data_IF_053958840220
#
_entry.id   IF_053958840220
#
_cell.length_a   1.000
_cell.length_b   1.000
_cell.length_c   1.000
_cell.angle_alpha   90.00
_cell.angle_beta   90.00
_cell.angle_gamma   90.00
#
_symmetry.space_group_name_H-M   'P 1'
#
loop_
_entity.id
_entity.type
_entity.pdbx_description
1 polymer ?
#
# COMPACT_ATOMS: atom_id res chain seq x y z
N UNK A 1 -28.46 23.97 44.79
CA UNK A 1 -27.32 22.80 43.89
C UNK A 1 -27.73 21.51 44.07
N UNK A 2 -28.65 21.08 42.83
CA UNK A 2 -28.47 19.35 42.63
C UNK A 2 -29.52 18.70 41.37
N UNK A 3 -30.64 19.95 40.98
CA UNK A 3 -31.00 19.25 39.76
C UNK A 3 -30.73 18.99 39.00
N UNK A 4 -29.64 20.00 38.51
CA UNK A 4 -29.15 19.26 37.16
C UNK A 4 -28.81 18.27 36.92
N UNK A 5 -27.38 17.66 37.89
CA UNK A 5 -26.97 16.41 38.00
C UNK A 5 -27.98 14.96 38.46
N UNK A 6 -28.99 15.36 38.72
CA UNK A 6 -30.16 14.16 38.53
C UNK A 6 -30.65 13.86 37.21
N UNK A 7 -31.16 15.04 36.51
CA UNK A 7 -31.77 14.68 35.04
C UNK A 7 -30.29 14.60 34.46
N UNK A 8 -28.95 14.39 34.37
CA UNK A 8 -28.47 14.08 33.21
C UNK A 8 -27.09 12.54 33.82
N UNK A 9 -27.83 12.18 34.88
CA UNK A 9 -27.66 10.67 35.48
C UNK A 9 -27.75 9.29 34.45
N UNK A 10 -29.40 9.89 34.39
CA UNK A 10 -30.12 8.47 33.15
C UNK A 10 -29.71 8.50 32.32
N UNK A 11 -29.02 9.71 31.14
CA UNK A 11 -28.61 10.05 30.12
C UNK A 11 -27.51 9.57 29.55
N UNK A 12 -26.71 9.59 30.87
CA UNK A 12 -25.36 9.59 31.02
C UNK A 12 -25.25 7.79 31.07
N UNK A 13 -25.18 6.94 31.67
CA UNK A 13 -26.08 5.13 31.96
C UNK A 13 -26.41 4.61 30.78
N UNK A 14 -26.83 5.70 29.74
CA UNK A 14 -27.55 5.60 28.09
C UNK A 14 -26.40 5.11 27.30
N UNK A 15 -25.63 6.92 27.62
CA UNK A 15 -24.48 6.99 26.42
C UNK A 15 -23.48 5.69 26.69
N UNK A 16 -23.36 4.80 28.09
CA UNK A 16 -21.99 4.50 28.40
C UNK A 16 -22.32 2.97 28.00
N UNK A 17 -24.05 2.49 28.07
CA UNK A 17 -24.47 1.29 27.41
C UNK A 17 -24.07 1.52 25.74
N UNK A 18 -24.49 2.01 25.10
CA UNK A 18 -24.41 2.35 23.67
C UNK A 18 -22.72 2.19 23.31
N UNK A 19 -22.24 3.32 24.12
CA UNK A 19 -20.85 3.01 23.40
C UNK A 19 -20.41 1.46 23.95
N UNK A 20 -20.65 0.92 24.56
CA UNK A 20 -20.07 -0.40 25.60
C UNK A 20 -20.87 -1.22 24.01
N UNK A 21 -21.77 -1.22 24.03
CA UNK A 21 -22.11 -1.94 22.78
C UNK A 21 -21.30 -1.39 21.30
N UNK A 22 -21.33 -0.58 21.49
CA UNK A 22 -21.05 -0.18 20.00
C UNK A 22 -19.06 -0.51 19.95
N UNK A 23 -18.62 -0.51 20.86
CA UNK A 23 -17.10 -1.22 21.40
C UNK A 23 -17.44 -2.59 21.25
N UNK A 24 -18.49 -3.22 22.06
CA UNK A 24 -18.29 -5.29 21.44
C UNK A 24 -18.54 -5.58 19.91
N UNK A 25 -19.22 -4.74 19.41
CA UNK A 25 -19.77 -5.03 17.75
C UNK A 25 -18.61 -4.85 17.15
N UNK A 26 -17.94 -3.65 17.64
CA UNK A 26 -16.62 -3.32 16.67
C UNK A 26 -15.48 -4.66 16.75
N UNK A 27 -15.35 -5.03 18.24
CA UNK A 27 -14.13 -6.01 18.90
C UNK A 27 -14.70 -7.18 17.84
N UNK A 28 -16.26 -7.49 17.75
CA UNK A 28 -16.60 -8.90 17.04
C UNK A 28 -16.35 -8.91 15.47
N UNK A 29 -16.71 -7.97 14.83
CA UNK A 29 -16.36 -7.25 13.23
C UNK A 29 -14.97 -7.34 13.37
N UNK A 30 -14.22 -7.03 14.13
CA UNK A 30 -12.99 -6.63 13.93
C UNK A 30 -11.83 -8.53 14.41
N UNK A 31 -12.61 -9.02 14.86
CA UNK A 31 -12.17 -10.34 14.91
C UNK A 31 -12.65 -11.36 13.67
N UNK A 32 -13.47 -11.16 13.70
CA UNK A 32 -14.18 -11.54 12.07
C UNK A 32 -13.01 -11.39 10.75
N UNK A 33 -13.05 -10.03 10.95
CA UNK A 33 -11.96 -9.46 9.78
C UNK A 33 -10.50 -10.32 10.17
N UNK A 34 -10.10 -9.94 11.34
CA UNK A 34 -8.62 -11.17 11.86
C UNK A 34 -8.81 -12.70 11.53
N UNK A 35 -10.04 -13.47 11.83
CA UNK A 35 -10.03 -14.78 11.88
C UNK A 35 -10.63 -14.85 9.87
N UNK A 36 -10.65 -14.25 9.42
CA UNK A 36 -10.91 -14.44 7.83
C UNK A 36 -9.64 -13.98 6.28
N UNK A 37 -8.94 -13.79 7.16
CA UNK A 37 -7.98 -13.01 6.24
C UNK A 37 -7.49 -13.92 5.42
N UNK A 38 -7.58 -14.87 5.59
CA UNK A 38 -7.48 -15.90 4.32
C UNK A 38 -8.19 -15.59 3.03
N UNK A 39 -9.43 -15.57 3.24
CA UNK A 39 -10.60 -15.28 1.97
C UNK A 39 -11.46 -14.28 2.06
N UNK A 40 -10.62 -13.08 2.18
CA UNK A 40 -11.74 -12.23 1.62
C UNK A 40 -11.25 -11.83 0.18
N UNK A 41 -12.55 -13.00 -0.65
CA UNK A 41 -11.63 -12.27 -2.28
C UNK A 41 -12.45 -10.82 -2.71
N UNK A 42 -11.95 -10.14 -3.35
CA UNK A 42 -12.37 -8.91 -3.48
C UNK A 42 -13.54 -8.82 -3.95
N UNK A 43 -14.74 -8.54 -3.37
CA UNK A 43 -16.08 -8.01 -3.72
C UNK A 43 -16.72 -7.60 -2.46
N UNK A 44 -16.58 -6.10 -2.85
CA UNK A 44 -17.47 -5.67 -2.17
C UNK A 44 -17.14 -4.07 -1.28
N UNK A 45 -16.67 -3.15 -2.00
CA UNK A 45 -16.79 -1.92 -1.88
C UNK A 45 -16.67 -1.29 -2.99
N UNK A 46 -17.82 -0.73 -4.33
CA UNK A 46 -17.63 -0.64 -5.31
C UNK A 46 -16.85 0.87 -5.54
N UNK A 47 -17.19 1.39 -4.63
CA UNK A 47 -16.30 3.18 -4.57
C UNK A 47 -14.81 2.80 -3.43
N UNK A 48 -13.98 2.00 -3.76
CA UNK A 48 -13.09 2.16 -3.16
C UNK A 48 -12.18 1.26 -4.01
N UNK A 49 -10.77 2.39 -4.95
CA UNK A 49 -9.72 1.58 -5.70
C UNK A 49 -8.85 0.44 -5.25
N UNK A 50 -9.11 -0.53 -5.64
CA UNK A 50 -8.34 -1.66 -5.62
C UNK A 50 -6.40 -1.30 -5.24
N UNK A 51 -5.83 -2.60 -4.28
CA UNK A 51 -4.61 -2.20 -4.28
C UNK A 51 -3.88 -2.56 -5.40
N UNK A 52 -4.07 -3.14 -6.15
CA UNK A 52 -3.83 -3.87 -7.67
C UNK A 52 -4.14 -2.85 -8.83
N UNK A 53 -4.57 -1.77 -9.00
CA UNK A 53 -5.13 -0.76 -9.63
C UNK A 53 -4.34 -1.15 -11.28
N UNK A 54 -5.04 -0.82 -12.93
CA UNK A 54 -4.35 -0.86 -13.71
C UNK A 54 -3.23 0.14 -14.22
N UNK A 55 -2.53 -0.13 -14.48
CA UNK A 55 -1.08 0.65 -14.86
C UNK A 55 -1.04 2.07 -15.45
N UNK A 56 -2.36 2.28 -16.30
CA UNK A 56 -2.19 3.42 -16.88
C UNK A 56 -2.85 4.37 -16.30
N UNK A 57 -3.87 4.13 -14.98
CA UNK A 57 -4.04 5.02 -14.03
C UNK A 57 -3.56 5.83 -13.63
N UNK A 58 -4.11 7.26 -13.50
CA UNK A 58 -3.51 8.83 -13.00
C UNK A 58 -4.46 8.05 -11.49
N UNK A 59 -3.83 8.58 -10.64
CA UNK A 59 -4.55 8.40 -9.56
C UNK A 59 -5.23 9.93 -8.69
N UNK A 60 -6.43 10.01 -8.62
CA UNK A 60 -6.70 11.22 -7.75
C UNK A 60 -6.19 11.47 -6.57
N UNK A 61 -6.02 12.47 -6.20
CA UNK A 61 -5.70 12.89 -4.71
C UNK A 61 -6.69 12.16 -3.35
N UNK A 62 -7.79 11.36 -3.51
CA UNK A 62 -8.65 10.44 -2.72
C UNK A 62 -7.83 9.30 -2.94
N UNK A 63 -7.81 9.04 -4.09
CA UNK A 63 -7.10 7.58 -4.47
C UNK A 63 -5.61 7.42 -3.73
N UNK A 64 -4.73 8.38 -4.11
CA UNK A 64 -3.50 8.38 -3.58
C UNK A 64 -3.70 8.71 -2.31
N UNK A 65 -4.31 9.39 -1.24
CA UNK A 65 -4.56 9.26 0.14
C UNK A 65 -4.85 7.91 0.21
N UNK A 66 -5.77 7.16 0.05
CA UNK A 66 -6.53 5.73 0.43
C UNK A 66 -4.94 5.03 0.64
N UNK A 67 -4.36 4.18 -0.75
CA UNK A 67 -3.13 4.17 -0.77
C UNK A 67 -2.56 4.18 -0.11
N UNK A 68 -1.85 5.47 0.19
CA UNK A 68 -1.19 5.56 0.80
C UNK A 68 -1.28 5.21 2.37
N UNK A 69 -2.01 5.09 3.15
CA UNK A 69 -2.74 4.37 4.33
C UNK A 69 -2.93 3.09 4.13
N UNK A 70 -3.01 2.36 2.92
CA UNK A 70 -2.89 1.00 2.64
C UNK A 70 -1.46 0.52 2.86
N UNK A 71 -0.76 1.28 2.34
CA UNK A 71 0.99 0.88 1.87
C UNK A 71 1.04 0.00 0.56
N UNK A 72 2.25 -0.49 0.21
CA UNK A 72 2.09 -0.71 -0.99
C UNK A 72 1.79 -2.49 -0.57
N UNK A 73 1.33 -3.06 -2.11
CA UNK A 73 0.80 -4.22 -2.51
C UNK A 73 1.91 -5.67 -2.40
N UNK A 74 2.21 -6.16 -1.13
CA UNK A 74 3.09 -7.44 -1.23
C UNK A 74 2.80 -8.39 -0.74
N UNK A 75 1.53 -9.23 -1.40
CA UNK A 75 1.21 -10.17 -1.25
C UNK A 75 2.39 -11.44 -0.99
N UNK A 76 1.85 -12.23 -0.08
CA UNK A 76 3.56 -13.59 0.01
C UNK A 76 2.63 -15.16 -0.43
N UNK A 77 2.66 -14.84 -1.26
CA UNK A 77 2.30 -16.38 -1.93
C UNK A 77 2.71 -17.56 -1.75
N UNK A 78 2.47 -18.32 -1.72
CA UNK A 78 3.35 -19.92 -1.82
C UNK A 78 4.59 -20.43 -2.76
N UNK A 79 3.67 -19.82 -3.83
CA UNK A 79 4.32 -20.06 -5.35
C UNK A 79 4.17 -18.54 -6.24
N UNK A 80 4.83 -18.28 -6.79
CA UNK A 80 4.95 -16.53 -7.92
C UNK A 80 4.90 -17.25 -8.99
N UNK A 81 4.83 -16.87 -10.12
CA UNK A 81 4.22 -17.33 -11.70
C UNK A 81 5.90 -17.35 -12.23
N UNK A 82 6.03 -18.30 -13.18
CA UNK A 82 7.31 -18.55 -13.67
C UNK A 82 6.96 -18.94 -15.25
N UNK A 83 7.47 -18.13 -16.23
CA UNK A 83 7.25 -18.43 -17.30
C UNK A 83 8.54 -19.42 -18.07
N UNK A 84 7.45 -20.96 -17.92
CA UNK A 84 7.77 -22.33 -18.45
C UNK A 84 8.01 -22.20 -19.74
N UNK A 85 7.40 -21.54 -20.73
CA UNK A 85 7.78 -21.77 -21.89
C UNK A 85 9.18 -21.32 -22.51
N UNK A 86 10.07 -20.25 -21.78
CA UNK A 86 11.39 -19.91 -21.95
C UNK A 86 12.37 -21.37 -22.29
N UNK A 87 12.93 -21.33 -23.02
CA UNK A 87 13.79 -22.99 -23.46
C UNK A 87 14.95 -22.93 -22.50
N UNK A 88 15.38 -22.22 -21.77
CA UNK A 88 16.86 -22.05 -20.95
C UNK A 88 15.99 -21.84 -19.59
N UNK A 89 16.06 -23.15 -19.05
CA UNK A 89 15.90 -23.34 -17.40
C UNK A 89 16.45 -22.46 -16.57
N UNK A 90 17.26 -21.62 -16.67
CA UNK A 90 18.57 -20.55 -15.88
C UNK A 90 17.24 -19.30 -15.87
N UNK A 91 16.64 -18.78 -17.14
CA UNK A 91 16.22 -17.80 -17.39
C UNK A 91 14.57 -18.00 -16.73
N UNK A 92 13.96 -18.98 -16.28
CA UNK A 92 12.84 -19.50 -15.79
C UNK A 92 12.68 -19.24 -14.68
N UNK A 93 12.94 -17.71 -14.23
CA UNK A 93 12.56 -17.19 -12.39
C UNK A 93 11.54 -16.90 -11.97
N UNK A 94 11.37 -16.20 -11.21
CA UNK A 94 10.55 -16.10 -10.44
C UNK A 94 10.25 -15.04 -9.57
N UNK A 95 9.28 -14.21 -9.10
CA UNK A 95 9.32 -12.99 -7.93
C UNK A 95 9.60 -14.00 -6.83
N UNK A 96 10.29 -13.08 -5.88
CA UNK A 96 10.90 -13.45 -4.62
C UNK A 96 10.65 -12.72 -3.60
N UNK A 97 9.72 -13.03 -2.55
CA UNK A 97 9.33 -12.04 -1.53
C UNK A 97 10.27 -11.43 -0.44
N UNK A 98 11.32 -12.49 -0.49
CA UNK A 98 12.35 -11.88 0.28
C UNK A 98 13.18 -10.67 -0.02
N UNK A 99 12.53 -9.52 -0.92
CA UNK A 99 13.03 -8.63 -1.89
C UNK A 99 12.16 -7.52 -0.59
N UNK A 100 10.96 -7.80 -0.47
CA UNK A 100 10.17 -6.98 0.12
C UNK A 100 11.14 -5.67 1.69
N UNK A 101 11.25 -7.28 2.37
CA UNK A 101 12.24 -6.86 3.44
C UNK A 101 13.04 -5.90 3.33
N UNK A 102 13.90 -6.08 1.78
CA UNK A 102 15.06 -5.38 1.87
C UNK A 102 14.67 -3.72 0.82
N UNK A 103 13.02 -3.75 0.44
CA UNK A 103 13.18 -2.66 -0.65
C UNK A 103 11.53 -2.36 -0.31
N UNK A 104 11.35 -1.68 0.80
CA UNK A 104 10.01 -1.01 1.41
C UNK A 104 8.76 -0.84 0.31
N UNK A 105 9.04 -0.20 -0.65
CA UNK A 105 8.15 0.93 -1.54
C UNK A 105 7.91 -0.27 -2.66
N UNK A 106 8.27 -1.46 -2.82
CA UNK A 106 8.20 -2.69 -3.76
C UNK A 106 7.08 -3.40 -3.56
N UNK A 107 6.17 -3.33 -4.34
CA UNK A 107 5.15 -3.55 -4.98
C UNK A 107 4.82 -4.86 -5.94
N UNK A 108 4.42 -5.58 -5.89
CA UNK A 108 3.88 -6.78 -6.76
C UNK A 108 2.53 -7.16 -7.46
N UNK A 109 2.11 -6.59 -8.53
CA UNK A 109 1.17 -7.05 -9.07
C UNK A 109 0.79 -8.61 -9.60
N UNK A 110 -0.37 -9.27 -9.26
CA UNK A 110 -0.36 -10.36 -9.03
C UNK A 110 -1.22 -10.48 -10.68
N UNK A 111 -2.02 -9.79 -11.55
CA UNK A 111 -2.57 -9.73 -12.37
C UNK A 111 -1.71 -9.57 -13.70
N UNK A 112 -0.65 -8.96 -13.54
CA UNK A 112 0.76 -8.54 -14.32
C UNK A 112 1.73 -9.20 -14.13
N UNK A 113 2.09 -10.12 -13.19
CA UNK A 113 3.14 -11.17 -12.66
C UNK A 113 4.65 -9.74 -13.11
N UNK A 114 4.36 -8.61 -12.30
CA UNK A 114 5.32 -7.22 -11.99
C UNK A 114 5.50 -6.80 -10.86
N UNK A 115 6.55 -6.60 -10.92
CA UNK A 115 7.11 -5.91 -9.93
C UNK A 115 7.13 -4.36 -10.29
N UNK A 116 6.72 -3.18 -9.42
CA UNK A 116 6.36 -1.65 -9.59
C UNK A 116 7.01 -1.19 -8.09
N UNK A 117 7.63 -0.22 -8.30
CA UNK A 117 7.68 0.73 -7.27
C UNK A 117 6.72 1.45 -6.79
N UNK A 118 6.02 1.74 -5.20
CA UNK A 118 4.78 2.12 -4.95
C UNK A 118 5.28 3.96 -5.18
N UNK A 119 5.80 4.77 -4.32
CA UNK A 119 6.29 5.87 -4.29
C UNK A 119 5.99 6.72 -5.24
N UNK A 120 6.95 5.83 -6.46
CA UNK A 120 7.09 6.19 -7.56
C UNK A 120 6.25 6.19 -8.54
N UNK A 121 5.19 4.82 -8.31
CA UNK A 121 3.58 5.24 -8.78
C UNK A 121 2.91 6.18 -8.70
N UNK A 122 2.50 6.46 -7.58
CA UNK A 122 2.00 8.14 -7.07
C UNK A 122 2.65 9.20 -6.94
N UNK A 123 4.12 8.90 -7.07
CA UNK A 123 4.33 10.52 -7.25
C UNK A 123 6.01 10.37 -7.94
N UNK A 124 6.24 9.93 -9.06
CA UNK A 124 6.49 10.12 -9.78
C UNK A 124 6.51 11.40 -10.59
N UNK A 125 7.25 12.21 -11.48
CA UNK A 125 7.41 12.83 -11.92
C UNK A 125 6.22 12.79 -13.79
N UNK A 126 5.57 13.36 -14.14
CA UNK A 126 5.30 13.44 -15.49
C UNK A 126 6.02 12.91 -16.31
N UNK A 127 6.19 12.23 -17.23
CA UNK A 127 6.59 11.46 -18.52
C UNK A 127 7.51 12.90 -18.85
N UNK A 128 7.52 14.08 -19.25
CA UNK A 128 7.90 15.35 -19.66
C UNK A 128 9.04 16.00 -19.41
N UNK A 129 9.48 15.93 -17.65
CA UNK A 129 10.08 16.83 -17.57
C UNK A 129 11.47 15.83 -16.57
N UNK A 130 11.41 14.60 -16.73
CA UNK A 130 12.85 13.90 -16.25
C UNK A 130 12.83 12.34 -16.50
N UNK A 131 13.34 11.62 -17.93
CA UNK A 131 13.52 10.24 -17.57
C UNK A 131 12.93 9.01 -16.54
N UNK A 132 11.47 8.90 -16.13
CA UNK A 132 11.25 8.28 -15.08
C UNK A 132 10.74 6.86 -15.98
N UNK A 133 11.49 6.29 -15.27
CA UNK A 133 11.61 4.56 -15.86
C UNK A 133 10.32 4.10 -15.45
N UNK A 134 9.36 4.42 -16.61
CA UNK A 134 8.01 3.69 -17.13
C UNK A 134 8.13 2.02 -16.64
N UNK A 135 9.19 1.20 -16.84
CA UNK A 135 9.36 0.47 -15.96
C UNK A 135 9.00 0.16 -14.75
N UNK A 136 9.46 1.20 -13.99
CA UNK A 136 8.55 1.19 -12.07
C UNK A 136 7.51 1.49 -11.88
N UNK A 137 6.70 1.91 -12.74
CA UNK A 137 5.71 2.85 -12.62
C UNK A 137 4.52 2.26 -13.61
N UNK A 138 5.06 2.29 -14.71
CA UNK A 138 3.38 1.82 -15.76
C UNK A 138 3.62 0.71 -16.05
N UNK A 139 4.73 -0.20 -16.91
CA UNK A 139 4.93 -1.21 -17.17
C UNK A 139 5.42 -2.07 -16.52
N UNK A 140 5.87 -2.15 -15.22
CA UNK A 140 6.03 -3.46 -14.54
C UNK A 140 7.54 -3.84 -15.37
N UNK A 141 8.25 -4.54 -13.26
CA UNK A 141 9.01 -5.26 -14.19
C UNK A 141 8.88 -6.90 -14.01
N UNK A 142 8.39 -7.34 -15.27
CA UNK A 142 8.18 -8.87 -15.39
C UNK A 142 9.57 -10.18 -15.41
N UNK A 143 10.62 -9.30 -15.94
CA UNK A 143 11.61 -10.19 -16.12
C UNK A 143 12.56 -10.24 -14.58
N UNK A 144 12.95 -11.45 -13.85
CA UNK A 144 13.44 -11.60 -12.42
C UNK A 144 14.55 -11.85 -12.46
N UNK A 145 15.14 -11.62 -14.16
CA UNK A 145 16.93 -11.43 -14.10
C UNK A 145 17.54 -10.79 -13.33
N UNK A 146 18.46 -10.94 -13.25
CA UNK A 146 19.51 -10.07 -12.34
C UNK A 146 19.02 -8.66 -11.50
N UNK A 147 17.35 -9.25 -11.08
CA UNK A 147 16.80 -8.02 -10.05
C UNK A 147 17.55 -7.80 -8.78
N UNK A 148 18.39 -8.83 -8.43
CA UNK A 148 19.49 -8.95 -7.06
C UNK A 148 21.41 -8.59 -7.76
N UNK A 149 21.92 -7.84 -7.62
CA UNK A 149 22.77 -7.45 -8.04
C UNK A 149 24.16 -9.28 -7.43
N UNK A 150 25.03 -9.59 -8.27
CA UNK A 150 26.24 -10.20 -8.29
C UNK A 150 27.21 -9.41 -7.56
N UNK A 151 27.06 -8.73 -6.37
CA UNK A 151 28.28 -8.29 -5.55
C UNK A 151 27.72 -7.28 -5.60
N UNK A 152 29.19 -6.13 -5.22
CA UNK A 152 29.19 -4.80 -5.10
C UNK A 152 29.51 -4.30 -6.36
N UNK A 153 29.95 -5.03 -7.30
CA UNK A 153 30.30 -4.38 -8.59
C UNK A 153 29.53 -4.25 -9.67
N UNK A 154 28.61 -5.00 -9.25
CA UNK A 154 27.12 -5.65 -9.99
C UNK A 154 25.57 -5.26 -9.88
N UNK A 155 25.44 -3.94 -9.60
CA UNK A 155 24.07 -3.76 -9.17
C UNK A 155 22.77 -4.55 -9.29
N UNK A 156 21.98 -4.90 -9.14
CA UNK A 156 21.05 -5.69 -9.42
C UNK A 156 19.84 -4.17 -9.67
N UNK A 157 18.52 -5.09 -10.94
CA UNK A 157 17.39 -3.37 -11.05
C UNK A 157 17.28 -2.79 -10.08
N UNK A 158 16.69 -3.37 -8.84
CA UNK A 158 16.06 -3.36 -7.34
C UNK A 158 17.47 -1.77 -6.24
N UNK A 159 18.30 -2.52 -6.89
CA UNK A 159 19.65 -1.83 -5.99
C UNK A 159 19.68 -0.60 -6.71
N UNK A 160 19.57 -0.40 -7.95
CA UNK A 160 19.75 0.69 -9.01
C UNK A 160 18.94 1.64 -8.96
N UNK A 161 17.76 1.02 -9.12
CA UNK A 161 15.94 2.04 -8.94
C UNK A 161 16.09 2.28 -7.67
N UNK A 162 16.42 1.77 -6.37
CA UNK A 162 15.88 2.12 -4.92
C UNK A 162 17.41 3.74 -4.14
N UNK A 163 18.28 3.45 -5.13
CA UNK A 163 19.46 4.27 -4.87
C UNK A 163 19.22 5.30 -5.76
N UNK A 164 18.13 5.76 -6.92
CA UNK A 164 18.22 6.55 -8.20
C UNK A 164 17.36 8.26 -7.22
N UNK A 165 17.75 8.78 -7.75
CA UNK A 165 17.47 10.37 -7.24
C UNK A 165 15.99 10.44 -8.09
N UNK A 166 15.32 9.91 -8.78
CA UNK A 166 14.01 10.27 -8.89
C UNK A 166 13.22 8.86 -7.99
N UNK A 167 13.69 8.09 -7.63
CA UNK A 167 12.99 7.22 -6.24
C UNK A 167 13.04 7.78 -5.08
N UNK A 168 14.07 8.48 -4.73
CA UNK A 168 14.37 9.16 -3.57
C UNK A 168 13.48 10.49 -3.75
N UNK A 169 13.14 11.37 -4.51
CA UNK A 169 12.05 12.67 -4.90
C UNK A 169 10.65 12.14 -4.94
N UNK A 170 10.45 10.85 -5.30
CA UNK A 170 9.17 10.25 -4.69
C UNK A 170 8.59 9.94 -3.90
N UNK A 171 9.74 9.13 -2.92
CA UNK A 171 9.61 9.25 -1.74
C UNK A 171 9.62 10.12 -0.41
N UNK A 172 10.37 11.14 -1.46
CA UNK A 172 10.02 12.55 -0.28
C UNK A 172 8.88 13.01 -0.47
N UNK A 173 8.23 12.90 -1.36
CA UNK A 173 6.67 13.25 -1.59
C UNK A 173 5.88 12.46 -1.24
N UNK A 174 5.98 11.51 -1.39
CA UNK A 174 5.12 10.41 -0.13
C UNK A 174 5.03 11.03 0.96
N UNK A 175 6.27 11.02 1.69
CA UNK A 175 6.49 11.74 3.33
C UNK A 175 5.86 12.85 3.58
N UNK A 176 5.95 13.85 2.26
CA UNK A 176 5.08 14.94 2.72
C UNK A 176 3.59 15.14 2.26
N UNK A 177 3.41 14.14 1.52
CA UNK A 177 1.94 13.79 1.49
C UNK A 177 1.24 13.26 2.98
N UNK A 178 1.93 12.31 3.56
CA UNK A 178 1.61 11.70 4.76
C UNK A 178 1.63 12.84 5.80
N UNK A 179 2.56 13.59 5.76
CA UNK A 179 2.23 14.11 6.99
C UNK A 179 1.67 15.41 6.97
N UNK A 180 0.66 15.88 5.83
CA UNK A 180 0.17 16.93 5.47
C UNK A 180 -1.22 16.13 5.85
N UNK A 181 -1.61 15.04 5.92
CA UNK A 181 -2.57 14.59 6.07
C UNK A 181 -2.33 14.68 8.50
N UNK A 182 -1.32 14.05 8.77
CA UNK A 182 -1.27 14.33 10.37
C UNK A 182 -1.66 15.37 10.81
N UNK A 183 -1.38 16.53 10.25
CA UNK A 183 -1.79 18.06 10.51
C UNK A 183 -3.43 18.78 10.79
N UNK A 184 -3.70 17.89 9.70
CA UNK A 184 -5.44 18.08 9.57
C UNK A 184 -5.80 17.23 10.43
N UNK A 185 -5.47 15.62 10.60
CA UNK A 185 -6.49 15.32 11.72
C UNK A 185 -5.89 16.03 13.16
N UNK A 186 -4.84 16.15 13.31
CA UNK A 186 -4.79 16.78 14.41
C UNK A 186 -5.49 18.15 15.04
N UNK A 187 -5.99 18.78 13.59
CA UNK A 187 -6.93 19.88 13.80
C UNK A 187 -8.34 19.93 13.92
N UNK A 188 -9.09 18.90 13.43
CA UNK A 188 -10.51 17.98 13.61
C UNK A 188 -10.50 17.77 14.95
N UNK A 189 -9.58 17.21 15.48
CA UNK A 189 -9.71 16.31 16.88
C UNK A 189 -9.39 17.34 18.48
N UNK A 190 -8.53 18.64 17.67
CA UNK A 190 -8.54 19.61 18.84
C UNK A 190 -9.69 20.58 18.93
N UNK A 191 -10.53 20.57 18.24
CA UNK A 191 -11.78 21.08 17.99
C UNK A 191 -13.08 20.37 19.20
N UNK A 192 -12.77 18.99 19.72
CA UNK A 192 -13.57 18.35 20.53
C UNK A 192 -13.43 18.02 22.17
#
# INVERSE_FOLDING_TARGET
MNIFLLKTQPLSKEIKVLSSAIYYLCSLKLNFISTNRGEIDDKNDENLISRDPPDNKKFTDDESRYLTTQGPFQPKMSVYPQNLELKNKKHQCSFAAGWYGQYNYLKYSKIKDAAFCFCCRLFGQDPGDAREEETWTTKGIGSWSKMKGRGIQRTGKLATHFKSAAHKAAEERLQIFSNKKSNVDLMINADR
#
